data_IF_923117976795
#
_entry.id   IF_923117976795
#
_cell.length_a   1.000
_cell.length_b   1.000
_cell.length_c   1.000
_cell.angle_alpha   90.00
_cell.angle_beta   90.00
_cell.angle_gamma   90.00
#
_symmetry.space_group_name_H-M   'P 1'
#
loop_
_entity.id
_entity.type
_entity.pdbx_description
1 polymer ?
#
# COMPACT_ATOMS: atom_id res chain seq x y z
N UNK A 1 -31.23 46.42 -32.71
CA UNK A 1 -31.76 45.31 -31.80
C UNK A 1 -30.34 45.21 -31.16
N UNK A 2 -30.45 45.85 -30.23
CA UNK A 2 -28.88 45.31 -29.38
C UNK A 2 -29.14 44.10 -28.53
N UNK A 3 -28.24 43.41 -28.68
CA UNK A 3 -28.71 42.33 -27.47
C UNK A 3 -27.08 42.25 -26.32
N UNK A 4 -28.32 42.66 -25.13
CA UNK A 4 -27.15 42.91 -23.71
C UNK A 4 -26.79 41.46 -23.50
N UNK A 5 -25.64 41.34 -23.50
CA UNK A 5 -25.23 40.33 -22.69
C UNK A 5 -24.77 40.71 -21.21
N UNK A 6 -25.91 40.11 -20.06
CA UNK A 6 -25.61 40.24 -19.21
C UNK A 6 -24.65 39.64 -18.16
N UNK A 7 -23.89 40.01 -17.92
CA UNK A 7 -21.99 40.21 -16.90
C UNK A 7 -22.97 39.68 -15.88
N UNK A 8 -22.78 38.31 -15.42
CA UNK A 8 -23.20 37.70 -14.09
C UNK A 8 -22.38 37.63 -13.31
N UNK A 9 -21.96 38.64 -12.28
CA UNK A 9 -21.01 38.74 -11.13
C UNK A 9 -21.20 37.77 -10.24
N UNK A 10 -20.51 36.73 -10.57
CA UNK A 10 -20.15 35.50 -9.59
C UNK A 10 -19.57 36.18 -8.41
N UNK A 11 -20.03 36.42 -7.28
CA UNK A 11 -19.61 37.13 -6.16
C UNK A 11 -19.12 35.83 -5.80
N UNK A 12 -17.82 35.30 -5.67
CA UNK A 12 -17.25 34.37 -4.63
C UNK A 12 -17.03 35.02 -3.29
N UNK A 13 -17.89 34.14 -2.16
CA UNK A 13 -17.62 34.59 -0.90
C UNK A 13 -16.32 34.63 -0.72
N UNK A 14 -15.67 35.66 0.00
CA UNK A 14 -14.25 35.59 0.70
C UNK A 14 -14.53 35.09 1.77
N UNK A 15 -14.41 33.55 2.08
CA UNK A 15 -14.26 33.14 3.20
C UNK A 15 -13.00 33.49 3.15
N UNK A 16 -12.27 34.13 4.20
CA UNK A 16 -10.88 33.88 5.13
C UNK A 16 -10.80 33.22 5.44
N UNK A 17 -10.63 31.67 5.12
CA UNK A 17 -10.21 30.61 5.62
C UNK A 17 -8.81 30.52 6.37
N UNK A 18 -8.71 31.39 7.55
CA UNK A 18 -7.62 31.03 8.37
C UNK A 18 -7.63 30.11 8.88
N UNK A 19 -7.88 28.72 8.37
CA UNK A 19 -7.77 27.56 8.90
C UNK A 19 -6.10 27.18 9.23
N UNK A 20 -5.63 26.95 10.75
CA UNK A 20 -4.96 26.22 10.80
C UNK A 20 -4.66 24.82 9.81
N UNK A 21 -3.33 24.92 8.95
CA UNK A 21 -3.23 23.41 8.92
C UNK A 21 -2.72 22.32 9.52
N UNK A 22 -3.75 21.64 10.18
CA UNK A 22 -3.47 20.35 11.54
C UNK A 22 -2.83 19.51 10.83
N UNK A 23 -2.53 18.46 11.30
CA UNK A 23 -2.14 16.95 11.00
C UNK A 23 -3.58 16.26 10.08
N UNK A 24 -4.19 16.60 10.35
CA UNK A 24 -5.43 15.85 10.23
C UNK A 24 -5.89 16.07 9.08
N UNK A 25 -6.03 17.14 8.40
CA UNK A 25 -6.30 18.04 7.13
C UNK A 25 -4.98 17.96 6.29
N UNK A 26 -3.64 17.84 6.61
CA UNK A 26 -2.92 17.00 5.65
C UNK A 26 -3.74 15.80 5.40
N UNK A 27 -3.89 14.91 6.90
CA UNK A 27 -3.94 13.43 6.44
C UNK A 27 -4.52 13.17 5.48
N UNK A 28 -5.91 14.45 5.40
CA UNK A 28 -6.94 13.90 4.43
C UNK A 28 -6.85 13.97 3.37
N UNK A 29 -5.71 15.05 2.36
CA UNK A 29 -5.36 15.48 1.65
C UNK A 29 -4.42 14.25 0.82
N UNK A 30 -3.58 13.47 2.28
CA UNK A 30 -3.13 12.14 1.89
C UNK A 30 -3.75 11.12 1.58
N UNK A 31 -5.26 10.96 1.96
CA UNK A 31 -6.01 9.58 1.77
C UNK A 31 -6.70 10.21 0.33
N UNK A 32 -7.00 11.16 0.24
CA UNK A 32 -7.62 11.44 -1.16
C UNK A 32 -6.48 11.57 -2.23
N UNK A 33 -5.55 11.48 -1.96
CA UNK A 33 -3.95 11.03 -2.93
C UNK A 33 -3.84 9.34 -3.20
N UNK A 34 -3.90 8.85 -1.78
CA UNK A 34 -3.19 7.57 -1.70
C UNK A 34 -4.04 6.78 -1.72
N UNK A 35 -5.63 6.27 -1.00
CA UNK A 35 -6.58 6.23 -0.67
C UNK A 35 -5.95 5.32 0.48
N UNK A 36 -5.26 5.94 1.15
CA UNK A 36 -4.87 5.27 2.90
C UNK A 36 -5.40 5.96 3.52
N UNK A 37 -6.41 5.24 4.38
CA UNK A 37 -7.06 5.66 5.57
C UNK A 37 -6.61 6.53 6.61
N UNK A 38 -7.03 7.82 6.47
CA UNK A 38 -7.04 9.35 7.40
C UNK A 38 -6.63 8.68 9.06
N UNK A 39 -7.57 8.06 9.51
CA UNK A 39 -7.54 7.49 10.63
C UNK A 39 -6.64 6.87 11.01
N UNK A 40 -5.96 6.16 10.51
CA UNK A 40 -4.52 5.23 11.15
C UNK A 40 -3.40 5.78 10.55
N UNK A 41 -3.60 6.80 10.04
CA UNK A 41 -1.94 7.83 9.50
C UNK A 41 -2.42 8.84 10.81
N UNK A 42 -3.03 9.45 11.30
CA UNK A 42 -3.16 9.83 12.89
C UNK A 42 -2.92 8.96 14.26
N UNK A 43 -3.08 8.43 14.48
CA UNK A 43 -3.12 7.42 15.51
C UNK A 43 -1.37 7.11 16.11
N UNK A 44 -1.26 7.28 16.90
CA UNK A 44 -0.04 7.08 17.16
C UNK A 44 0.83 6.15 17.01
N UNK A 45 1.66 5.97 15.91
CA UNK A 45 2.21 4.87 15.21
C UNK A 45 2.97 4.12 15.70
N UNK A 46 3.47 5.20 16.74
CA UNK A 46 4.49 4.47 18.44
C UNK A 46 4.02 3.52 19.08
N UNK A 47 2.90 4.15 19.34
CA UNK A 47 1.80 2.89 19.78
C UNK A 47 1.72 1.85 19.34
N UNK A 48 1.26 1.97 18.17
CA UNK A 48 0.60 0.79 17.04
C UNK A 48 1.86 -0.24 16.52
N UNK A 49 2.96 -0.14 16.29
CA UNK A 49 3.84 -0.73 16.13
C UNK A 49 4.63 -1.44 17.85
N UNK A 50 4.34 -0.79 18.73
CA UNK A 50 4.55 -1.62 19.47
C UNK A 50 3.36 -2.63 20.17
N UNK A 51 2.08 -2.76 19.69
CA UNK A 51 1.20 -3.29 19.90
C UNK A 51 1.42 -4.48 18.52
N UNK A 52 2.24 -4.16 17.42
CA UNK A 52 1.88 -5.08 16.41
C UNK A 52 1.55 -6.59 16.36
N UNK A 53 2.20 -7.35 17.56
CA UNK A 53 2.12 -8.95 17.70
C UNK A 53 0.86 -9.05 17.91
N UNK A 54 0.46 -8.40 19.35
CA UNK A 54 -0.75 -8.63 19.67
C UNK A 54 -1.96 -8.27 18.54
N UNK A 55 -1.73 -7.83 17.91
CA UNK A 55 -2.82 -6.88 16.42
C UNK A 55 -2.90 -7.83 15.60
N UNK A 56 -1.46 -8.77 15.16
CA UNK A 56 -1.23 -9.74 14.41
C UNK A 56 -2.18 -10.63 14.96
N UNK A 57 -1.92 -11.43 16.43
CA UNK A 57 -2.42 -12.32 16.92
C UNK A 57 -3.68 -12.46 16.76
N UNK A 58 -4.42 -11.12 16.89
CA UNK A 58 -6.15 -10.89 16.96
C UNK A 58 -6.89 -11.48 15.43
N UNK A 59 -5.71 -11.85 14.20
CA UNK A 59 -6.25 -12.55 13.39
C UNK A 59 -5.31 -13.78 12.99
N UNK A 60 -4.25 -14.11 13.31
CA UNK A 60 -3.35 -15.42 13.00
C UNK A 60 -3.45 -15.79 14.56
N UNK A 61 -3.71 -17.22 14.47
CA UNK A 61 -4.07 -18.13 15.99
C UNK A 61 -1.95 -18.59 15.53
N UNK A 62 -2.13 -18.85 16.36
CA UNK A 62 -0.48 -19.76 16.21
C UNK A 62 0.42 -18.31 15.34
N UNK A 63 1.59 -19.27 15.35
CA UNK A 63 2.56 -18.67 14.25
C UNK A 63 3.19 -17.60 15.13
N UNK A 64 3.55 -17.52 15.90
CA UNK A 64 4.68 -16.86 17.16
C UNK A 64 5.81 -16.41 16.22
N UNK A 65 6.73 -17.26 16.24
CA UNK A 65 7.79 -16.87 15.43
C UNK A 65 7.55 -15.87 13.79
N UNK A 66 7.13 -16.21 13.18
CA UNK A 66 6.46 -15.52 12.09
C UNK A 66 6.34 -14.14 12.27
N UNK A 67 5.02 -14.26 13.00
CA UNK A 67 4.72 -12.44 13.77
C UNK A 67 5.76 -11.80 14.28
N UNK A 68 6.21 -12.35 15.23
CA UNK A 68 7.54 -11.75 15.89
C UNK A 68 8.41 -10.99 14.90
N UNK A 69 8.75 -12.21 13.41
CA UNK A 69 9.78 -11.81 13.00
C UNK A 69 9.65 -10.59 12.13
N UNK A 70 8.29 -10.70 11.52
CA UNK A 70 7.69 -9.75 11.16
C UNK A 70 7.33 -8.19 11.70
N UNK A 71 7.27 -8.73 12.84
CA UNK A 71 6.81 -7.01 13.72
C UNK A 71 8.22 -6.69 14.41
N UNK A 72 9.45 -7.25 14.21
CA UNK A 72 10.72 -6.90 14.57
C UNK A 72 11.36 -6.22 13.37
N UNK A 73 10.88 -6.80 12.28
CA UNK A 73 11.67 -6.38 10.78
C UNK A 73 10.96 -4.74 10.03
N UNK A 74 9.55 -5.12 10.55
CA UNK A 74 8.98 -3.30 10.73
C UNK A 74 9.43 -2.61 11.39
N UNK A 75 9.38 -2.61 12.32
CA UNK A 75 9.86 -1.47 13.79
C UNK A 75 11.39 -1.23 12.63
N UNK A 76 12.68 -2.25 12.99
CA UNK A 76 13.66 -1.68 11.96
C UNK A 76 13.56 -0.69 10.80
N UNK A 77 12.80 -1.32 9.99
CA UNK A 77 12.38 -0.26 8.90
C UNK A 77 11.67 0.94 9.31
N UNK A 78 11.34 0.99 10.35
CA UNK A 78 10.89 2.77 10.40
C UNK A 78 11.65 3.25 11.25
N UNK A 79 12.34 3.03 11.90
CA UNK A 79 13.60 3.15 12.73
C UNK A 79 14.87 4.09 11.61
N UNK A 80 15.20 2.70 10.13
CA UNK A 80 16.39 3.10 9.52
C UNK A 80 15.69 3.84 8.00
N UNK A 81 14.97 4.58 7.91
CA UNK A 81 13.93 5.51 6.64
C UNK A 81 15.57 5.16 5.39
N UNK A 82 15.07 4.01 4.66
CA UNK A 82 15.47 3.97 2.99
C UNK A 82 14.33 4.26 2.15
N UNK A 83 13.92 5.39 1.57
CA UNK A 83 12.44 5.30 0.89
C UNK A 83 13.19 4.51 -0.62
N UNK A 84 13.92 3.95 -0.99
CA UNK A 84 13.96 3.08 -2.00
C UNK A 84 13.78 1.54 -2.13
N UNK A 85 14.04 1.20 -0.67
CA UNK A 85 13.41 -0.45 -0.19
C UNK A 85 12.06 -0.68 0.20
N UNK A 86 11.57 -1.90 0.47
CA UNK A 86 10.67 -2.34 0.76
C UNK A 86 10.42 -2.37 2.23
N UNK A 87 9.90 -1.94 2.79
CA UNK A 87 9.90 -2.21 4.10
C UNK A 87 10.13 -3.03 5.10
N UNK A 88 9.80 -4.83 4.40
CA UNK A 88 10.28 -5.47 4.51
C UNK A 88 9.96 -7.13 3.41
N UNK A 89 10.96 -8.03 3.51
CA UNK A 89 10.89 -8.50 2.46
C UNK A 89 11.34 -10.37 3.30
N UNK A 90 10.06 -10.99 3.19
CA UNK A 90 9.61 -12.42 3.75
C UNK A 90 9.27 -13.07 2.69
N UNK A 91 9.95 -14.60 3.15
CA UNK A 91 9.84 -16.02 2.78
C UNK A 91 8.79 -16.92 3.68
N UNK A 92 7.71 -17.49 3.58
CA UNK A 92 6.95 -17.74 4.28
C UNK A 92 7.04 -19.24 3.81
N UNK A 93 7.52 -20.32 4.62
CA UNK A 93 7.48 -21.77 4.37
C UNK A 93 6.53 -22.75 4.82
N UNK A 94 5.69 -23.29 4.65
CA UNK A 94 4.69 -24.34 5.21
C UNK A 94 3.81 -25.11 4.38
N UNK A 95 3.24 -25.96 4.58
CA UNK A 95 1.59 -26.99 3.98
C UNK A 95 0.70 -25.43 3.89
N UNK A 96 -0.01 -25.96 3.28
CA UNK A 96 -1.43 -25.35 3.37
C UNK A 96 -2.16 -25.05 4.08
N UNK A 97 -3.30 -23.85 4.33
CA UNK A 97 -4.19 -23.64 5.03
C UNK A 97 -3.26 -23.32 6.57
N UNK A 98 -1.92 -22.86 6.95
CA UNK A 98 -1.50 -22.72 8.08
C UNK A 98 -1.30 -21.32 8.24
N UNK A 99 -2.24 -20.26 7.70
CA UNK A 99 -2.79 -19.13 7.60
C UNK A 99 -1.36 -17.94 6.92
N UNK A 100 -0.55 -18.79 5.96
CA UNK A 100 0.54 -17.63 5.17
C UNK A 100 -0.12 -16.27 4.60
N UNK A 101 -1.34 -16.68 3.78
CA UNK A 101 -2.00 -15.98 2.85
C UNK A 101 -2.44 -14.78 4.31
N UNK A 102 -3.56 -15.17 5.25
CA UNK A 102 -4.51 -14.61 5.95
C UNK A 102 -3.14 -13.83 6.98
N UNK A 103 -1.96 -14.06 7.01
CA UNK A 103 -0.92 -13.14 8.20
C UNK A 103 -0.56 -11.96 7.24
N UNK A 104 -0.65 -12.35 5.34
CA UNK A 104 -0.23 -11.07 4.77
C UNK A 104 -1.38 -10.02 4.89
N UNK A 105 -2.65 -10.72 4.42
CA UNK A 105 -4.12 -9.56 4.61
C UNK A 105 -4.11 -8.68 6.21
N UNK A 106 -3.83 -9.70 7.44
CA UNK A 106 -3.66 -8.85 8.62
C UNK A 106 -2.41 -7.53 8.44
N UNK A 107 -1.12 -7.97 7.73
CA UNK A 107 -0.61 -6.79 7.55
C UNK A 107 -0.45 -6.08 6.71
N UNK A 108 -1.77 -6.26 5.80
CA UNK A 108 -2.38 -4.91 4.62
C UNK A 108 -3.48 -4.20 5.87
N UNK A 109 -4.19 -4.82 6.45
CA UNK A 109 -4.30 -3.89 7.46
C UNK A 109 -3.87 -3.17 8.32
N UNK A 110 -3.13 -3.91 8.62
CA UNK A 110 -2.46 -3.08 9.78
C UNK A 110 -1.74 -1.81 9.52
N UNK A 111 -0.97 -2.15 7.97
CA UNK A 111 -0.15 -1.21 7.65
C UNK A 111 -0.70 0.18 6.88
N UNK A 112 -1.92 -0.54 6.24
CA UNK A 112 -2.44 0.26 5.12
C UNK A 112 -4.11 0.97 5.53
N UNK A 113 -4.45 -0.02 6.29
CA UNK A 113 -5.79 0.44 6.88
C UNK A 113 -6.77 -0.54 6.16
N UNK A 114 -6.47 -1.24 5.31
CA UNK A 114 -7.28 -2.16 4.06
C UNK A 114 -6.96 -3.32 3.66
N UNK A 115 -7.44 -4.47 4.04
CA UNK A 115 -6.71 -6.01 3.87
C UNK A 115 -6.91 -6.19 2.60
N UNK A 116 -7.48 -5.06 2.04
CA UNK A 116 -7.58 -5.40 0.44
C UNK A 116 -6.30 -4.68 -0.71
N UNK A 117 -5.48 -4.01 0.37
CA UNK A 117 -4.13 -3.29 -0.33
C UNK A 117 -3.10 -4.34 -0.64
N UNK A 118 -3.55 -5.34 -1.28
CA UNK A 118 -2.59 -6.38 -1.42
C UNK A 118 -2.58 -6.76 -3.35
N UNK A 119 -1.45 -6.90 -3.51
CA UNK A 119 -0.85 -7.06 -5.33
C UNK A 119 -1.02 -8.79 -4.98
N UNK A 120 -1.89 -9.26 -4.89
CA UNK A 120 -1.62 -11.22 -5.54
C UNK A 120 -1.12 -10.97 -7.04
N UNK A 121 0.32 -12.30 -7.15
CA UNK A 121 0.81 -12.42 -7.94
C UNK A 121 1.04 -14.37 -7.98
N UNK A 122 0.36 -14.80 -8.87
CA UNK A 122 0.43 -16.17 -8.71
C UNK A 122 1.59 -16.94 -9.77
N UNK A 123 2.86 -17.24 -9.17
CA UNK A 123 3.98 -17.44 -9.78
C UNK A 123 3.87 -18.47 -10.95
N UNK A 124 2.75 -19.46 -10.06
CA UNK A 124 2.58 -20.66 -11.36
C UNK A 124 2.43 -20.22 -12.72
N UNK A 125 1.81 -19.32 -12.88
CA UNK A 125 1.70 -18.54 -13.92
C UNK A 125 3.10 -17.90 -14.93
N UNK A 126 4.07 -18.04 -14.05
CA UNK A 126 5.29 -16.93 -14.41
C UNK A 126 6.38 -18.63 -14.66
N UNK A 127 6.03 -19.74 -14.82
CA UNK A 127 6.98 -20.43 -14.81
C UNK A 127 7.89 -21.03 -16.24
N UNK A 128 7.37 -19.91 -16.84
CA UNK A 128 8.14 -19.78 -18.34
C UNK A 128 9.16 -19.07 -18.60
N UNK A 129 10.18 -18.92 -19.62
CA UNK A 129 11.63 -18.23 -19.60
C UNK A 129 11.19 -17.32 -20.17
N UNK A 130 10.14 -16.29 -20.58
CA UNK A 130 9.59 -14.72 -20.61
C UNK A 130 8.42 -14.39 -19.53
N UNK A 131 8.34 -15.05 -18.38
CA UNK A 131 7.77 -14.59 -17.32
C UNK A 131 8.24 -13.28 -16.66
N UNK A 132 9.58 -13.15 -16.52
CA UNK A 132 9.95 -11.81 -15.94
C UNK A 132 9.56 -10.48 -16.96
N UNK A 133 9.28 -10.99 -18.54
CA UNK A 133 9.25 -9.18 -18.85
C UNK A 133 7.94 -9.41 -18.66
N UNK A 134 6.79 -10.37 -18.57
CA UNK A 134 5.58 -10.34 -18.38
C UNK A 134 5.59 -9.28 -16.95
N UNK A 135 6.19 -9.50 -15.75
CA UNK A 135 6.15 -9.36 -14.62
C UNK A 135 6.73 -7.38 -14.26
N UNK A 136 7.77 -7.33 -14.93
CA UNK A 136 8.43 -5.89 -14.95
C UNK A 136 8.57 -5.25 -15.80
N UNK A 137 8.12 -5.82 -17.05
CA UNK A 137 7.93 -5.09 -18.71
C UNK A 137 9.23 -5.50 -19.54
N UNK A 138 9.04 -5.59 -20.91
CA UNK A 138 10.12 -5.44 -21.63
C UNK A 138 11.17 -4.86 -21.87
N UNK A 139 12.78 -4.88 -22.09
CA UNK A 139 13.44 -3.78 -22.28
C UNK A 139 13.32 -2.89 -23.58
N UNK A 140 13.56 -1.84 -23.88
CA UNK A 140 13.56 -1.09 -24.93
C UNK A 140 14.33 -1.85 -26.31
N UNK A 141 13.21 -1.99 -27.27
CA UNK A 141 13.33 -2.53 -28.55
C UNK A 141 12.80 -4.21 -28.77
N UNK A 142 12.09 -4.66 -27.56
CA UNK A 142 11.82 -6.04 -27.55
C UNK A 142 10.49 -5.72 -27.84
N UNK A 143 9.53 -6.76 -28.62
CA UNK A 143 8.08 -6.92 -28.82
C UNK A 143 7.56 -6.99 -26.85
N UNK A 144 6.04 -6.05 -27.17
CA UNK A 144 5.77 -5.77 -25.75
C UNK A 144 6.15 -4.41 -24.77
N UNK A 145 7.25 -3.83 -25.48
CA UNK A 145 7.74 -2.68 -24.77
C UNK A 145 6.61 -1.87 -24.18
N UNK A 146 5.38 -1.02 -24.32
CA UNK A 146 4.57 -0.40 -24.32
C UNK A 146 3.44 -0.97 -23.54
N UNK A 147 4.00 -2.27 -23.21
CA UNK A 147 2.55 -2.82 -21.98
C UNK A 147 3.40 -2.79 -21.05
N UNK A 148 4.16 -2.06 -20.33
CA UNK A 148 4.19 -1.98 -19.26
C UNK A 148 4.51 -3.54 -18.23
N UNK A 149 4.88 -3.65 -17.21
CA UNK A 149 5.05 -5.04 -16.13
C UNK A 149 3.38 -4.51 -15.47
N UNK A 150 3.19 -5.77 -15.42
CA UNK A 150 1.64 -6.52 -14.73
C UNK A 150 2.17 -6.06 -13.10
N UNK A 151 3.36 -6.40 -12.54
CA UNK A 151 3.57 -6.12 -11.30
C UNK A 151 4.02 -4.50 -11.15
N UNK A 152 4.68 -4.04 -11.75
CA UNK A 152 5.68 -2.88 -12.28
C UNK A 152 3.62 -1.51 -11.99
N UNK A 153 3.17 -1.74 -13.11
CA UNK A 153 1.76 -1.29 -13.46
C UNK A 153 1.08 -1.15 -12.01
N UNK A 154 0.65 -2.61 -11.45
CA UNK A 154 0.03 -2.96 -10.21
C UNK A 154 0.58 -1.68 -8.87
N UNK A 155 2.06 -2.11 -8.78
CA UNK A 155 2.62 -1.26 -7.90
C UNK A 155 2.64 0.46 -7.91
N UNK A 156 2.65 0.65 -9.45
CA UNK A 156 2.67 2.31 -9.55
C UNK A 156 1.30 2.81 -9.65
N UNK A 157 0.16 1.78 -9.56
CA UNK A 157 -1.42 2.32 -9.19
C UNK A 157 -1.47 2.39 -7.76
N UNK A 158 -1.05 1.48 -6.74
CA UNK A 158 -1.01 1.16 -5.44
C UNK A 158 0.41 1.20 -5.01
N UNK A 159 0.86 2.03 -4.33
CA UNK A 159 2.35 2.10 -3.82
C UNK A 159 1.98 1.54 -2.68
N UNK A 160 0.98 1.77 -1.84
CA UNK A 160 1.25 1.70 -0.40
C UNK A 160 -0.21 0.12 -0.45
N UNK A 161 0.73 -0.89 -0.29
CA UNK A 161 0.22 -2.22 -0.94
C UNK A 161 1.52 -3.63 0.21
N UNK A 162 0.53 -4.21 0.51
CA UNK A 162 1.72 -5.69 0.24
C UNK A 162 1.44 -6.06 -1.14
N UNK A 163 2.74 -6.84 -1.69
CA UNK A 163 3.11 -7.70 -2.61
C UNK A 163 3.19 -9.07 -2.01
N UNK A 164 2.17 -9.99 -2.77
CA UNK A 164 1.91 -11.05 -2.23
C UNK A 164 2.84 -12.02 -3.93
N UNK A 165 4.05 -12.82 -3.34
CA UNK A 165 4.11 -13.63 -4.41
C UNK A 165 3.61 -15.08 -3.90
N UNK A 166 2.95 -15.72 -4.34
CA UNK A 166 1.97 -17.14 -4.14
C UNK A 166 2.20 -17.86 -4.86
N UNK A 167 2.96 -19.16 -4.91
CA UNK A 167 2.76 -20.81 -4.82
C UNK A 167 4.43 -20.45 -5.85
N UNK A 168 5.22 -19.95 -4.95
CA UNK A 168 6.51 -19.80 -5.52
C UNK A 168 7.00 -21.48 -5.58
#
# INVERSE_FOLDING_TARGET
TKSSQGIVNIEIPKKSYIGIVDKEIIAEVVELWTGVPVNKIVEEEAERLLNLEEILHGRVVGQDQAVKSISRAIRRSRAGKDPKRPIGSFLFLGPTGVGKTELCKALAEVQFGDENQIIRIDMSEYMEKHAVSKLIGSPPGYVGYNEGGQLTEKVRRNPYSVVLFDEI
#
